data_IF_167666069306
#
_entry.id   IF_167666069306
#
_cell.length_a   1.000
_cell.length_b   1.000
_cell.length_c   1.000
_cell.angle_alpha   90.00
_cell.angle_beta   90.00
_cell.angle_gamma   90.00
#
_symmetry.space_group_name_H-M   'P 1'
#
loop_
_entity.id
_entity.type
_entity.pdbx_description
1 polymer ?
#
# COMPACT_ATOMS: atom_id res chain seq x y z
N UNK A 1 85.95 3.24 -13.36
CA UNK A 1 84.85 3.10 -15.35
C UNK A 1 83.84 3.06 -14.27
N UNK A 2 82.72 4.16 -14.01
CA UNK A 2 81.20 3.61 -14.13
C UNK A 2 80.72 3.09 -14.75
N UNK A 3 79.90 1.53 -14.06
CA UNK A 3 78.48 1.36 -14.46
C UNK A 3 77.83 -0.29 -14.04
N UNK A 4 77.22 -0.59 -13.72
CA UNK A 4 76.52 -1.58 -13.36
C UNK A 4 76.43 -2.41 -11.73
N UNK A 5 75.36 -1.42 -11.39
CA UNK A 5 74.82 -2.02 -10.01
C UNK A 5 73.69 -0.96 -9.01
N UNK A 6 72.62 -0.60 -10.60
CA UNK A 6 71.63 0.09 -10.66
C UNK A 6 70.39 -0.27 -11.10
N UNK A 7 69.86 -1.29 -11.12
CA UNK A 7 68.19 -1.33 -12.00
C UNK A 7 67.98 -2.66 -11.41
N UNK A 8 67.36 -3.12 -10.04
CA UNK A 8 66.66 -3.77 -9.97
C UNK A 8 65.28 -3.46 -8.50
N UNK A 9 65.31 -2.51 -8.07
CA UNK A 9 64.31 -1.98 -6.58
C UNK A 9 63.46 -0.90 -6.81
N UNK A 10 62.78 -1.39 -8.12
CA UNK A 10 62.15 -0.10 -8.63
C UNK A 10 61.10 -0.48 -9.37
N UNK A 11 60.84 -2.18 -9.16
CA UNK A 11 59.56 -2.54 -9.96
C UNK A 11 58.35 -3.44 -9.26
N UNK A 12 58.81 -3.45 -7.56
CA UNK A 12 57.49 -4.13 -6.82
C UNK A 12 56.51 -2.88 -6.36
N UNK A 13 56.96 -1.62 -6.23
CA UNK A 13 56.02 -0.95 -5.43
C UNK A 13 54.86 -0.20 -5.93
N UNK A 14 54.97 -0.57 -7.94
CA UNK A 14 53.62 -0.16 -8.29
C UNK A 14 52.66 -0.91 -8.48
N UNK A 15 53.08 -2.51 -8.80
CA UNK A 15 51.85 -3.21 -8.68
C UNK A 15 50.97 -3.78 -7.09
N UNK A 16 51.73 -3.31 -6.45
CA UNK A 16 51.47 -3.47 -4.72
C UNK A 16 50.27 -2.51 -4.50
N UNK A 17 50.42 -1.19 -4.90
CA UNK A 17 49.57 0.26 -4.79
C UNK A 17 48.37 -0.01 -5.27
N UNK A 18 48.35 -0.03 -6.89
CA UNK A 18 48.06 -0.71 -8.20
C UNK A 18 46.35 -1.90 -7.16
N UNK A 19 47.15 -2.82 -6.91
CA UNK A 19 46.39 -4.05 -5.92
C UNK A 19 45.48 -3.96 -5.19
N UNK A 20 46.09 -2.92 -4.31
CA UNK A 20 45.49 -2.29 -3.26
C UNK A 20 44.02 -1.17 -3.49
N UNK A 21 44.83 -0.33 -4.48
CA UNK A 21 43.41 0.94 -5.24
C UNK A 21 42.52 -0.24 -5.66
N UNK A 22 42.68 -1.45 -6.46
CA UNK A 22 41.96 -2.11 -6.87
C UNK A 22 40.91 -2.81 -5.78
N UNK A 23 41.31 -3.31 -4.92
CA UNK A 23 40.81 -4.15 -3.87
C UNK A 23 40.04 -2.97 -3.09
N UNK A 24 40.57 -2.21 -2.28
CA UNK A 24 39.77 -0.45 -1.68
C UNK A 24 38.69 -0.22 -3.07
N UNK A 25 38.77 -0.27 -3.84
CA UNK A 25 37.72 0.36 -4.66
C UNK A 25 36.73 -1.49 -4.88
N UNK A 26 37.42 -2.36 -4.84
CA UNK A 26 36.31 -3.52 -4.84
C UNK A 26 35.25 -3.46 -3.57
N UNK A 27 36.23 -3.23 -2.82
CA UNK A 27 35.66 -2.88 -0.91
C UNK A 27 34.81 -2.18 -1.19
N UNK A 28 35.18 -0.77 -1.70
CA UNK A 28 33.79 0.12 -1.61
C UNK A 28 32.70 0.24 -2.90
N UNK A 29 32.79 -0.76 -3.46
CA UNK A 29 32.20 -0.98 -4.48
C UNK A 29 30.88 -2.32 -4.19
N UNK A 30 31.37 -3.14 -3.27
CA UNK A 30 30.80 -4.20 -2.67
C UNK A 30 30.02 -3.57 -1.09
N UNK A 31 30.43 -2.88 -0.50
CA UNK A 31 29.99 -1.62 0.27
C UNK A 31 28.84 -0.97 -0.14
N UNK A 32 29.27 -0.19 -1.63
CA UNK A 32 27.85 -0.01 -1.99
C UNK A 32 26.82 -0.73 -2.61
N UNK A 33 27.20 -1.80 -2.67
CA UNK A 33 26.34 -2.45 -2.96
C UNK A 33 25.52 -3.27 -1.74
N UNK A 34 26.26 -3.41 -0.48
CA UNK A 34 25.64 -3.83 0.72
C UNK A 34 24.87 -2.69 1.01
N UNK A 35 25.10 -1.50 0.32
CA UNK A 35 24.44 0.01 1.05
C UNK A 35 23.10 0.31 -0.23
N UNK A 36 23.47 -0.14 -1.53
CA UNK A 36 21.87 -0.28 -2.07
C UNK A 36 21.04 -0.95 -1.90
N UNK A 37 21.17 -1.76 -1.19
CA UNK A 37 19.70 -2.75 -0.70
C UNK A 37 19.25 -1.91 0.14
N UNK A 38 19.39 -0.69 0.70
CA UNK A 38 18.49 0.29 1.65
C UNK A 38 18.32 1.53 1.28
N UNK A 39 17.41 1.55 -0.07
CA UNK A 39 16.39 2.28 -0.54
C UNK A 39 15.29 1.95 -1.40
N UNK A 40 14.89 0.43 -1.28
CA UNK A 40 13.63 0.88 -2.11
C UNK A 40 12.55 0.03 -1.34
N UNK A 41 11.78 0.49 -0.31
CA UNK A 41 11.00 0.15 0.43
C UNK A 41 9.58 1.36 0.31
N UNK A 42 9.51 1.58 -0.72
CA UNK A 42 8.41 2.93 -1.12
C UNK A 42 7.06 2.44 -0.86
N UNK A 43 7.15 2.65 0.77
CA UNK A 43 6.00 2.64 1.63
C UNK A 43 4.48 3.04 0.90
N UNK A 44 4.06 2.17 0.33
CA UNK A 44 2.45 1.85 0.34
C UNK A 44 1.26 2.87 1.44
N UNK A 45 1.75 3.21 2.68
CA UNK A 45 1.31 3.42 3.86
C UNK A 45 1.74 4.83 4.16
N UNK A 46 3.07 5.14 3.20
CA UNK A 46 3.40 6.61 3.76
C UNK A 46 2.33 7.87 2.73
N UNK A 47 1.28 8.40 3.54
CA UNK A 47 0.87 9.25 2.65
C UNK A 47 1.27 10.70 3.22
N UNK A 48 2.41 10.65 4.05
CA UNK A 48 3.45 12.15 4.33
C UNK A 48 3.62 12.28 2.52
N UNK A 49 3.12 13.63 2.35
CA UNK A 49 3.40 14.35 1.43
C UNK A 49 2.07 14.75 0.53
N UNK A 50 0.92 13.41 0.67
CA UNK A 50 -0.08 13.67 -0.08
C UNK A 50 -0.97 15.00 0.59
N UNK A 51 -1.88 15.34 -0.02
CA UNK A 51 -2.95 15.80 0.48
C UNK A 51 -4.11 15.33 1.85
N UNK A 52 -4.17 16.13 2.18
CA UNK A 52 -5.06 15.55 3.99
C UNK A 52 -6.10 14.65 3.53
N UNK A 53 -7.20 15.06 2.19
CA UNK A 53 -8.32 14.53 2.23
C UNK A 53 -7.76 13.15 1.46
N UNK A 54 -6.50 13.03 0.70
CA UNK A 54 -6.33 11.55 0.30
C UNK A 54 -6.34 10.21 1.35
N UNK A 55 -7.36 9.68 1.64
CA UNK A 55 -7.37 8.52 2.35
C UNK A 55 -6.59 7.07 1.50
N UNK A 56 -5.71 6.33 3.17
CA UNK A 56 -6.00 4.75 2.81
C UNK A 56 -6.47 4.32 2.17
N UNK A 57 -7.70 3.90 2.07
CA UNK A 57 -8.81 3.70 1.11
C UNK A 57 -8.49 3.74 -0.52
N UNK A 58 -8.75 5.14 -0.37
CA UNK A 58 -8.36 5.62 -2.02
C UNK A 58 -6.85 5.42 -2.61
N UNK A 59 -5.48 4.86 -1.73
CA UNK A 59 -4.36 4.83 -2.26
C UNK A 59 -5.25 3.37 -2.40
N UNK A 60 -5.05 2.31 -1.49
CA UNK A 60 -5.23 0.99 -1.67
C UNK A 60 -6.32 0.52 -2.60
N UNK A 61 -7.34 1.04 -3.17
CA UNK A 61 -8.05 0.78 -4.17
C UNK A 61 -7.47 0.75 -5.75
N UNK A 62 -6.47 2.26 -5.38
CA UNK A 62 -6.08 2.68 -6.54
C UNK A 62 -5.29 1.54 -7.08
N UNK A 63 -4.18 0.91 -5.85
CA UNK A 63 -3.04 -0.42 -6.16
C UNK A 63 -3.87 -1.43 -6.61
N UNK A 64 -5.33 -1.41 -6.22
CA UNK A 64 -5.78 -3.15 -6.44
C UNK A 64 -6.29 -3.15 -8.03
N UNK A 65 -6.73 -1.66 -8.20
CA UNK A 65 -7.06 -1.40 -9.52
C UNK A 65 -5.84 -1.28 -10.98
N UNK A 66 -4.44 -1.09 -10.37
CA UNK A 66 -3.63 -0.94 -10.90
C UNK A 66 -3.07 -2.62 -11.15
N UNK A 67 -3.04 -3.02 -10.29
CA UNK A 67 -3.05 -4.24 -10.36
C UNK A 67 -3.81 -5.60 -11.19
N UNK A 68 -5.28 -4.81 -11.02
CA UNK A 68 -6.17 -5.79 -11.73
C UNK A 68 -6.17 -5.22 -13.90
N UNK A 69 -6.20 -3.99 -13.73
CA UNK A 69 -6.35 -3.39 -15.39
C UNK A 69 -5.20 -2.83 -15.45
N UNK A 70 -3.67 -2.78 -14.87
CA UNK A 70 -2.67 -2.30 -15.44
C UNK A 70 -3.09 -0.77 -15.58
N UNK A 71 -3.85 -0.02 -14.69
CA UNK A 71 -4.21 1.52 -14.84
C UNK A 71 -3.55 2.28 -13.48
N UNK A 72 -2.60 2.99 -13.82
CA UNK A 72 -1.79 3.67 -12.77
C UNK A 72 -2.47 4.29 -11.84
N UNK A 73 -1.88 3.76 -10.55
CA UNK A 73 -2.36 4.16 -9.08
C UNK A 73 -2.26 5.57 -9.27
N UNK A 74 -0.92 6.40 -9.37
CA UNK A 74 -0.43 7.59 -9.51
C UNK A 74 -1.38 8.25 -10.46
N UNK A 75 -2.11 8.13 -11.35
CA UNK A 75 -2.78 8.47 -12.25
C UNK A 75 -4.64 9.05 -11.53
N UNK A 76 -4.91 7.52 -11.06
CA UNK A 76 -5.89 7.29 -10.14
C UNK A 76 -6.11 8.61 -9.32
N UNK A 77 -4.89 8.67 -8.35
CA UNK A 77 -4.73 9.40 -6.84
C UNK A 77 -4.68 10.94 -7.71
N UNK A 78 -3.97 11.46 -8.96
CA UNK A 78 -3.96 12.60 -9.79
C UNK A 78 -5.06 12.90 -10.03
N UNK A 79 -6.17 12.15 -10.39
CA UNK A 79 -7.75 12.54 -10.85
C UNK A 79 -8.59 13.24 -9.77
N UNK A 80 -8.46 11.95 -8.55
CA UNK A 80 -8.95 12.56 -7.29
C UNK A 80 -8.98 13.47 -6.83
N UNK A 81 -7.24 14.37 -6.95
CA UNK A 81 -7.14 15.48 -6.43
C UNK A 81 -6.82 16.60 -7.23
N UNK A 82 -7.49 16.09 -8.24
CA UNK A 82 -7.77 17.05 -9.79
C UNK A 82 -9.40 17.43 -9.98
N UNK A 83 -9.99 16.41 -9.45
CA UNK A 83 -11.70 16.60 -9.97
C UNK A 83 -12.10 17.22 -8.77
N UNK A 84 -11.94 16.57 -7.45
CA UNK A 84 -12.55 16.60 -6.25
C UNK A 84 -11.75 17.08 -5.00
N UNK A 85 -10.27 17.54 -4.82
CA UNK A 85 -9.08 18.20 -4.20
C UNK A 85 -9.81 19.85 -4.25
N UNK A 86 -9.36 20.32 -2.57
CA UNK A 86 -9.38 21.72 -2.22
C UNK A 86 -10.77 21.94 -2.02
N UNK A 87 -11.60 21.03 -1.95
CA UNK A 87 -12.88 22.11 -1.76
C UNK A 87 -13.04 21.83 0.01
N UNK A 88 -14.28 22.07 0.55
CA UNK A 88 -14.67 22.35 1.88
C UNK A 88 -14.74 21.69 2.87
N UNK A 89 -14.78 20.14 2.54
CA UNK A 89 -15.53 18.91 3.15
C UNK A 89 -14.35 18.04 3.57
N UNK A 90 -14.66 17.56 4.70
CA UNK A 90 -13.25 16.81 5.07
C UNK A 90 -12.37 16.91 5.73
N UNK A 91 -11.07 16.77 5.92
CA UNK A 91 -9.69 16.63 6.55
C UNK A 91 -9.28 18.04 5.58
N UNK A 92 -8.72 18.86 6.59
CA UNK A 92 -8.07 20.35 5.76
C UNK A 92 -9.42 21.27 5.28
N UNK A 93 -10.65 20.47 5.00
CA UNK A 93 -11.87 21.40 4.41
C UNK A 93 -12.20 23.03 4.97
N UNK A 94 -12.08 23.03 6.02
CA UNK A 94 -11.95 24.29 6.99
C UNK A 94 -10.82 25.51 6.25
N UNK A 95 -9.93 24.85 5.73
CA UNK A 95 -8.81 26.03 5.20
C UNK A 95 -8.93 25.62 3.25
N UNK A 96 -9.84 25.45 2.66
CA UNK A 96 -10.06 25.36 1.35
C UNK A 96 -8.98 24.17 0.66
N UNK A 97 -8.80 23.20 1.71
CA UNK A 97 -7.60 21.93 1.46
C UNK A 97 -8.57 20.15 1.69
N UNK A 98 -9.54 20.67 1.38
CA UNK A 98 -10.50 19.18 1.59
C UNK A 98 -11.22 18.85 0.17
N UNK A 99 -12.24 17.81 0.53
CA UNK A 99 -12.86 17.35 -0.60
C UNK A 99 -13.79 18.43 -1.04
N UNK A 100 -14.50 18.40 -2.25
CA UNK A 100 -15.56 18.73 -2.59
C UNK A 100 -16.69 17.91 -1.68
N UNK A 101 -18.05 18.92 -1.89
CA UNK A 101 -19.41 18.51 -1.24
C UNK A 101 -19.59 16.75 -1.90
N UNK A 102 -19.31 16.85 -3.70
CA UNK A 102 -19.69 15.45 -3.87
C UNK A 102 -19.34 14.14 -4.00
N UNK A 103 -17.76 14.59 -3.62
CA UNK A 103 -17.01 13.67 -3.52
C UNK A 103 -17.61 12.84 -1.92
N UNK A 104 -17.68 14.37 -0.90
CA UNK A 104 -17.84 13.70 0.27
C UNK A 104 -18.72 13.14 0.58
N UNK A 105 -19.62 13.92 0.50
CA UNK A 105 -21.25 13.49 0.99
C UNK A 105 -21.49 12.08 -0.05
N UNK A 106 -21.01 12.06 -1.27
CA UNK A 106 -21.65 11.01 -1.91
C UNK A 106 -20.99 9.96 -2.48
N UNK A 107 -19.60 10.24 -1.89
CA UNK A 107 -18.23 9.22 -2.38
C UNK A 107 -18.37 9.24 -3.77
N UNK A 108 -18.45 10.49 -4.84
CA UNK A 108 -18.39 10.64 -6.29
C UNK A 108 -16.81 11.20 -6.30
N UNK A 109 -15.52 10.49 -6.14
CA UNK A 109 -14.46 11.40 -6.60
C UNK A 109 -14.36 11.80 -7.99
N UNK A 110 -14.44 11.43 -8.99
CA UNK A 110 -14.23 12.26 -10.54
C UNK A 110 -15.65 12.72 -11.06
N UNK A 111 -16.71 13.09 -10.45
CA UNK A 111 -17.67 13.92 -10.57
C UNK A 111 -18.27 12.68 -12.17
N UNK A 112 -18.61 11.72 -11.67
CA UNK A 112 -19.36 10.89 -12.97
C UNK A 112 -20.72 10.76 -12.76
N UNK A 113 -21.50 11.76 -13.78
CA UNK A 113 -22.43 11.67 -13.91
C UNK A 113 -23.66 10.10 -14.45
N UNK A 114 -24.73 10.38 -14.33
CA UNK A 114 -25.82 9.51 -14.56
C UNK A 114 -25.78 9.83 -16.06
N UNK A 115 -26.53 8.38 -16.61
CA UNK A 115 -26.56 7.07 -16.18
C UNK A 115 -25.76 5.97 -15.52
N UNK A 116 -25.99 5.33 -14.64
CA UNK A 116 -24.82 4.25 -14.26
C UNK A 116 -24.74 3.56 -15.23
N UNK A 117 -23.59 2.59 -15.19
CA UNK A 117 -23.17 1.95 -16.85
C UNK A 117 -23.20 0.34 -15.48
N UNK A 118 -22.92 0.31 -15.11
CA UNK A 118 -23.17 -1.21 -14.20
C UNK A 118 -23.95 -1.33 -12.10
N UNK A 119 -24.28 -2.08 -11.67
CA UNK A 119 -24.77 -1.74 -10.80
C UNK A 119 -24.17 -1.60 -9.05
N UNK A 120 -22.55 -0.60 -9.20
CA UNK A 120 -22.19 -0.10 -8.31
C UNK A 120 -22.64 0.87 -7.73
N UNK A 121 -23.42 2.30 -8.82
CA UNK A 121 -23.78 3.06 -8.06
C UNK A 121 -25.12 3.05 -7.57
N UNK A 122 -25.31 3.26 -6.12
CA UNK A 122 -26.21 2.97 -5.40
C UNK A 122 -27.67 3.85 -5.42
N UNK A 123 -27.42 5.46 -6.43
CA UNK A 123 -28.56 6.43 -6.96
C UNK A 123 -27.57 7.26 -7.20
N UNK A 124 -28.53 8.73 -7.68
CA UNK A 124 -27.99 9.58 -8.26
C UNK A 124 -29.05 10.78 -7.48
N UNK A 125 -27.89 12.20 -7.54
CA UNK A 125 -28.13 13.21 -7.20
C UNK A 125 -28.28 14.12 -7.79
N UNK A 126 -29.22 15.23 -8.16
CA UNK A 126 -29.14 16.25 -8.87
C UNK A 126 -28.30 17.32 -8.44
N UNK A 127 -27.28 17.70 -8.83
CA UNK A 127 -26.56 19.23 -8.30
C UNK A 127 -26.20 20.06 -9.73
N UNK A 128 -26.43 21.53 -8.61
CA UNK A 128 -25.43 22.45 -10.03
C UNK A 128 -24.19 22.50 -10.67
N UNK A 129 -23.97 22.60 -11.51
CA UNK A 129 -22.20 22.35 -12.36
C UNK A 129 -22.62 23.50 -12.84
N UNK A 130 -20.53 23.87 -13.16
CA UNK A 130 -20.48 24.67 -14.51
C UNK A 130 -19.83 23.81 -15.50
N UNK A 131 -20.62 24.11 -16.99
CA UNK A 131 -20.15 23.64 -17.78
C UNK A 131 -19.69 24.67 -18.79
N UNK A 132 -18.91 24.53 -19.98
CA UNK A 132 -17.95 25.12 -20.85
C UNK A 132 -18.70 24.60 -21.94
N UNK A 133 -19.29 25.72 -22.72
CA UNK A 133 -20.11 24.62 -24.23
C UNK A 133 -19.51 26.11 -25.07
N UNK A 134 -19.09 25.67 -26.00
CA UNK A 134 -18.87 27.22 -27.00
C UNK A 134 -17.40 28.04 -26.29
N UNK A 135 -17.40 28.00 -25.53
CA UNK A 135 -16.41 28.75 -24.56
C UNK A 135 -17.01 30.07 -23.95
N UNK A 136 -18.33 29.47 -23.33
CA UNK A 136 -19.20 29.90 -22.80
C UNK A 136 -18.77 29.14 -21.05
N UNK A 137 -19.07 29.85 -20.48
CA UNK A 137 -19.04 29.02 -19.07
C UNK A 137 -20.60 29.15 -18.80
N UNK A 138 -21.62 28.16 -18.48
CA UNK A 138 -22.58 28.09 -17.80
C UNK A 138 -23.43 27.16 -17.07
N UNK A 139 -23.77 27.59 -16.13
CA UNK A 139 -24.11 26.32 -14.88
C UNK A 139 -25.46 25.77 -15.41
N UNK A 140 -25.68 24.53 -14.97
CA UNK A 140 -26.38 23.63 -15.34
C UNK A 140 -27.14 22.52 -14.04
N UNK A 141 -28.15 22.13 -14.04
CA UNK A 141 -28.27 21.12 -13.21
C UNK A 141 -28.32 19.61 -13.77
N UNK A 142 -27.32 18.61 -13.10
CA UNK A 142 -26.73 17.67 -13.59
C UNK A 142 -27.01 16.43 -12.64
N UNK A 143 -27.44 15.21 -13.14
CA UNK A 143 -27.41 14.07 -12.07
C UNK A 143 -26.06 13.47 -11.48
N UNK A 144 -25.48 13.40 -11.01
CA UNK A 144 -24.34 12.71 -10.55
C UNK A 144 -25.10 10.98 -9.75
N UNK A 145 -23.66 10.08 -9.78
CA UNK A 145 -24.14 9.15 -9.45
C UNK A 145 -23.57 8.99 -7.85
N UNK A 146 -23.87 8.01 -7.21
CA UNK A 146 -23.93 8.27 -5.50
C UNK A 146 -22.84 6.59 -5.37
N UNK A 147 -22.05 7.11 -4.76
CA UNK A 147 -21.23 5.51 -4.27
C UNK A 147 -21.72 5.23 -2.83
N UNK A 148 -21.14 4.03 -2.37
CA UNK A 148 -21.61 3.35 -0.88
C UNK A 148 -20.81 4.07 -0.63
N UNK A 149 -18.81 3.77 -0.87
CA UNK A 149 -17.43 4.09 -0.42
C UNK A 149 -16.71 4.89 -1.25
N UNK A 150 -15.47 5.35 -1.00
CA UNK A 150 -14.54 5.85 -2.18
C UNK A 150 -13.75 4.57 -2.86
N UNK A 151 -13.67 3.54 -2.45
CA UNK A 151 -13.05 1.84 -3.62
C UNK A 151 -14.06 1.43 -4.72
N UNK A 152 -15.56 2.06 -4.03
CA UNK A 152 -16.86 1.51 -5.15
C UNK A 152 -16.72 2.40 -5.98
N UNK A 153 -16.21 3.55 -5.98
CA UNK A 153 -15.93 4.81 -6.79
C UNK A 153 -14.95 4.59 -8.13
N UNK A 154 -13.52 3.94 -7.23
CA UNK A 154 -12.41 4.09 -8.05
C UNK A 154 -12.62 2.74 -8.48
N UNK A 155 -13.42 1.47 -8.38
CA UNK A 155 -13.75 0.14 -9.14
C UNK A 155 -14.97 1.11 -10.71
N UNK A 156 -15.58 1.42 -9.83
CA UNK A 156 -16.65 1.99 -10.69
C UNK A 156 -16.14 3.28 -12.40
N UNK A 157 -14.86 3.72 -11.64
CA UNK A 157 -13.88 4.64 -12.20
C UNK A 157 -13.39 3.60 -13.90
N UNK A 158 -12.51 2.71 -13.09
CA UNK A 158 -12.05 1.43 -13.69
C UNK A 158 -12.53 0.45 -14.80
N UNK A 159 -13.80 0.39 -14.46
CA UNK A 159 -15.33 -0.30 -15.10
C UNK A 159 -15.35 0.98 -16.51
N UNK A 160 -15.52 2.45 -16.19
CA UNK A 160 -15.72 2.94 -16.71
C UNK A 160 -14.60 3.13 -17.62
N UNK A 161 -13.70 2.65 -17.68
CA UNK A 161 -11.93 3.10 -18.78
C UNK A 161 -12.04 1.85 -19.24
N UNK A 162 -12.62 0.87 -18.91
CA UNK A 162 -12.60 -0.55 -19.50
C UNK A 162 -13.17 -0.27 -20.84
N UNK A 163 -14.33 -0.01 -20.10
CA UNK A 163 -15.98 0.17 -21.79
C UNK A 163 -15.98 1.12 -22.59
N UNK A 164 -15.10 2.43 -21.81
CA UNK A 164 -15.19 3.60 -23.06
C UNK A 164 -13.93 3.63 -23.03
N UNK A 165 -13.05 3.48 -22.74
CA UNK A 165 -11.61 4.00 -22.83
C UNK A 165 -10.44 3.05 -23.07
N UNK A 166 -10.99 1.95 -23.50
CA UNK A 166 -9.75 0.78 -23.49
C UNK A 166 -9.22 0.83 -24.91
N UNK A 167 -9.79 1.26 -25.95
CA UNK A 167 -9.20 1.67 -27.36
C UNK A 167 -7.86 3.14 -27.05
N UNK A 168 -8.28 3.78 -26.15
CA UNK A 168 -7.37 4.79 -25.98
C UNK A 168 -6.14 4.63 -24.61
N UNK A 169 -6.37 3.40 -23.71
CA UNK A 169 -5.18 2.79 -22.54
C UNK A 169 -4.95 1.46 -22.91
N UNK A 170 -5.32 0.67 -23.59
CA UNK A 170 -4.85 -0.83 -23.81
C UNK A 170 -3.06 -1.02 -24.02
N UNK A 171 -2.48 -1.25 -22.56
CA UNK A 171 -1.56 -2.03 -22.55
C UNK A 171 -0.61 -0.94 -21.94
N UNK A 172 -1.31 0.08 -21.59
CA UNK A 172 -0.81 1.66 -21.15
C UNK A 172 -0.74 1.35 -19.60
N UNK A 173 1.08 1.46 -19.20
CA UNK A 173 1.25 0.69 -17.92
C UNK A 173 1.97 2.30 -16.96
N UNK A 174 2.74 3.05 -18.55
CA UNK A 174 3.42 4.50 -18.19
C UNK A 174 2.25 5.46 -17.71
N UNK A 175 2.79 6.02 -16.68
CA UNK A 175 1.90 6.76 -15.70
C UNK A 175 1.24 8.32 -17.19
N UNK A 176 2.39 8.74 -17.56
CA UNK A 176 2.51 9.85 -18.29
C UNK A 176 1.70 9.80 -19.18
N UNK A 177 1.90 8.61 -20.03
CA UNK A 177 1.11 8.15 -21.69
C UNK A 177 -0.30 7.62 -21.27
N UNK A 178 -0.61 7.33 -19.65
CA UNK A 178 -1.66 7.60 -19.47
C UNK A 178 -2.77 8.60 -19.37
N UNK A 179 -2.22 9.40 -18.31
CA UNK A 179 -2.39 10.62 -18.31
C UNK A 179 -2.99 11.50 -19.76
N UNK A 180 -1.91 11.49 -20.61
CA UNK A 180 -2.05 11.71 -22.13
C UNK A 180 -3.36 10.97 -22.55
N UNK A 181 -3.36 9.79 -22.69
CA UNK A 181 -4.28 8.82 -23.37
C UNK A 181 -5.41 9.20 -22.86
N UNK A 182 -5.74 9.12 -21.32
CA UNK A 182 -6.76 9.75 -20.90
C UNK A 182 -7.88 10.92 -20.88
N UNK A 183 -6.80 11.47 -20.75
CA UNK A 183 -7.51 13.13 -21.26
C UNK A 183 -8.06 13.35 -22.48
N UNK A 184 -7.49 12.94 -23.51
CA UNK A 184 -7.97 13.01 -24.97
C UNK A 184 -9.90 12.92 -24.63
N UNK A 185 -10.24 12.18 -24.33
CA UNK A 185 -11.84 12.21 -24.25
C UNK A 185 -12.41 12.43 -22.52
N UNK A 186 -11.30 12.47 -21.82
CA UNK A 186 -12.16 12.95 -20.21
C UNK A 186 -12.59 13.94 -19.42
N UNK A 187 -11.88 14.67 -20.07
CA UNK A 187 -11.57 16.41 -20.61
C UNK A 187 -11.81 17.14 -21.59
N UNK A 188 -12.40 18.20 -21.14
CA UNK A 188 -12.43 19.41 -22.81
C UNK A 188 -10.95 20.07 -22.77
N UNK A 189 -10.65 19.81 -21.54
CA UNK A 189 -9.60 20.89 -21.13
C UNK A 189 -8.28 20.32 -21.86
N UNK A 190 -7.68 21.18 -22.68
CA UNK A 190 -6.36 20.57 -23.49
C UNK A 190 -5.20 20.68 -23.01
N UNK A 191 -5.18 21.16 -21.57
CA UNK A 191 -4.06 20.90 -20.74
C UNK A 191 -4.42 20.22 -19.54
N UNK A 192 -5.45 19.11 -19.38
CA UNK A 192 -5.80 18.36 -18.53
C UNK A 192 -4.84 17.25 -17.80
N UNK A 193 -4.38 16.70 -18.98
CA UNK A 193 -2.79 15.81 -18.96
C UNK A 193 -1.48 16.41 -18.17
N UNK A 194 -1.85 17.77 -18.77
CA UNK A 194 -0.44 18.50 -18.17
C UNK A 194 -0.36 18.75 -16.55
N UNK A 195 -2.01 19.03 -16.03
CA UNK A 195 -2.34 19.31 -14.87
C UNK A 195 -2.37 17.61 -13.96
N UNK A 196 -2.63 16.39 -14.60
CA UNK A 196 -2.78 15.30 -14.22
C UNK A 196 -0.79 15.02 -13.57
N UNK A 197 -0.17 14.94 -14.82
CA UNK A 197 1.44 15.02 -14.42
C UNK A 197 1.93 16.29 -13.65
N UNK A 198 1.59 17.26 -13.73
CA UNK A 198 2.10 18.50 -12.40
C UNK A 198 1.52 17.38 -11.22
N UNK A 199 0.56 16.96 -10.80
CA UNK A 199 0.02 16.64 -9.66
C UNK A 199 1.00 15.42 -9.22
N UNK A 200 1.05 14.85 -10.09
CA UNK A 200 1.77 13.40 -10.07
C UNK A 200 3.42 13.73 -9.67
N UNK A 201 3.60 14.45 -10.00
CA UNK A 201 4.80 15.02 -9.82
C UNK A 201 5.20 15.79 -8.52
N UNK A 202 3.74 17.04 -7.94
CA UNK A 202 4.30 17.76 -6.70
C UNK A 202 3.94 16.73 -5.75
N UNK A 203 3.14 15.82 -5.84
CA UNK A 203 2.94 14.52 -4.71
C UNK A 203 3.70 13.29 -4.77
N UNK A 204 4.55 13.49 -5.46
CA UNK A 204 5.57 12.10 -6.00
C UNK A 204 5.06 11.15 -5.72
N UNK A 205 3.45 10.79 -6.62
CA UNK A 205 2.84 9.85 -7.15
C UNK A 205 3.35 8.58 -8.07
N UNK A 206 4.20 8.64 -8.67
CA UNK A 206 5.25 7.85 -9.14
C UNK A 206 5.89 6.96 -8.27
N UNK A 207 6.36 6.95 -6.83
CA UNK A 207 6.22 6.15 -5.96
C UNK A 207 5.14 5.08 -5.70
N UNK A 208 4.10 5.25 -6.09
CA UNK A 208 3.05 4.42 -6.64
C UNK A 208 2.99 3.58 -7.74
N UNK A 209 3.70 4.04 -8.94
CA UNK A 209 3.64 3.24 -10.17
C UNK A 209 4.43 2.29 -10.60
N UNK A 210 5.52 2.23 -10.23
CA UNK A 210 6.29 0.72 -9.55
C UNK A 210 5.69 -0.15 -8.63
N UNK A 211 4.89 0.59 -7.74
CA UNK A 211 3.79 -0.68 -7.25
C UNK A 211 3.33 -1.58 -7.77
N UNK A 212 3.58 -2.79 -8.15
CA UNK A 212 3.33 -4.10 -8.57
C UNK A 212 3.11 -5.00 -7.24
N UNK A 213 1.40 -5.69 -6.95
CA UNK A 213 1.21 -5.83 -6.06
C UNK A 213 2.95 -6.80 -5.52
N UNK A 214 3.58 -7.00 -6.15
CA UNK A 214 4.88 -7.71 -5.70
C UNK A 214 5.13 -7.16 -5.20
N UNK A 215 5.78 -5.41 -4.71
CA UNK A 215 6.05 -4.94 -4.04
C UNK A 215 5.76 -4.83 -2.78
N UNK A 216 4.07 -4.91 -2.28
CA UNK A 216 3.57 -5.44 -0.71
C UNK A 216 4.92 -6.45 -0.34
N UNK A 217 5.27 -7.33 -1.24
CA UNK A 217 6.06 -8.78 -0.47
C UNK A 217 7.11 -8.65 -0.45
N UNK A 218 7.85 -8.02 0.71
CA UNK A 218 9.46 -8.00 0.63
C UNK A 218 9.63 -9.04 0.52
N UNK A 219 10.63 -9.06 -0.32
CA UNK A 219 12.04 -10.36 -1.18
C UNK A 219 11.74 -11.52 -0.24
N UNK A 220 11.62 -12.30 -1.33
CA UNK A 220 12.07 -13.92 -1.19
C UNK A 220 11.01 -14.32 -2.30
N UNK A 221 11.75 -15.42 -3.74
CA UNK A 221 11.58 -16.48 -4.58
C UNK A 221 10.63 -16.82 -4.62
N UNK A 222 9.35 -15.99 -4.71
CA UNK A 222 7.74 -16.82 -5.02
C UNK A 222 6.62 -16.16 -4.59
N UNK A 223 5.75 -15.70 -6.06
CA UNK A 223 4.38 -15.10 -6.13
C UNK A 223 4.01 -15.24 -4.29
N UNK A 224 3.28 -14.54 -3.90
CA UNK A 224 2.54 -14.59 -2.41
C UNK A 224 1.16 -15.29 -2.99
N UNK A 225 0.97 -16.65 -2.34
CA UNK A 225 0.18 -17.88 -2.41
C UNK A 225 -1.55 -17.13 -2.27
N UNK A 226 -2.65 -17.85 -2.89
CA UNK A 226 -3.52 -17.31 -2.53
C UNK A 226 -4.11 -17.39 -1.32
N UNK A 227 -3.58 -18.51 -0.26
CA UNK A 227 -4.17 -18.57 1.04
C UNK A 227 -3.05 -17.35 1.74
N UNK A 228 -2.11 -16.86 1.49
CA UNK A 228 -1.55 -15.75 1.96
C UNK A 228 -2.44 -14.27 2.02
N UNK A 229 -2.79 -14.39 0.17
CA UNK A 229 -3.76 -13.23 0.42
C UNK A 229 -5.34 -12.86 0.45
N UNK A 230 -5.89 -14.06 1.10
CA UNK A 230 -6.96 -14.56 1.57
C UNK A 230 -6.80 -13.79 2.99
N UNK A 231 -5.76 -14.13 3.73
CA UNK A 231 -4.99 -14.14 5.48
C UNK A 231 -5.61 -12.08 5.37
N UNK A 232 -4.53 -11.64 4.41
CA UNK A 232 -4.61 -10.27 4.13
C UNK A 232 -5.57 -9.55 3.86
N UNK A 233 -6.63 -9.99 3.42
CA UNK A 233 -8.09 -9.15 2.75
C UNK A 233 -8.88 -9.22 3.97
N UNK A 234 -8.33 -10.36 4.52
CA UNK A 234 -9.91 -10.27 5.99
C UNK A 234 -9.13 -9.65 6.80
N UNK A 235 -7.51 -9.76 7.04
CA UNK A 235 -7.38 -8.71 8.45
C UNK A 235 -7.23 -7.40 8.16
N UNK A 236 -7.27 -6.90 6.60
CA UNK A 236 -7.31 -5.06 6.24
C UNK A 236 -8.54 -5.03 5.94
N UNK A 237 -9.94 -5.57 6.28
CA UNK A 237 -11.60 -5.46 6.55
C UNK A 237 -11.48 -4.90 7.90
N UNK A 238 -10.43 -4.64 8.47
CA UNK A 238 -10.77 -4.35 10.02
C UNK A 238 -11.72 -4.31 11.08
N UNK A 239 -12.62 -5.58 10.69
CA UNK A 239 -13.58 -5.88 11.21
C UNK A 239 -13.26 -7.00 12.62
N UNK A 240 -14.16 -6.87 13.34
CA UNK A 240 -13.62 -7.48 14.55
C UNK A 240 -13.57 -8.89 14.73
N UNK A 241 -14.56 -9.62 13.69
CA UNK A 241 -14.59 -10.96 13.31
C UNK A 241 -15.18 -11.37 14.89
N UNK A 242 -16.36 -11.25 15.33
CA UNK A 242 -16.99 -11.43 16.68
C UNK A 242 -16.06 -11.22 17.84
N UNK A 243 -14.71 -11.14 17.31
CA UNK A 243 -13.72 -11.08 18.86
C UNK A 243 -14.43 -10.17 19.65
N UNK A 244 -14.13 -10.42 21.02
CA UNK A 244 -14.30 -8.79 21.52
C UNK A 244 -13.45 -8.20 22.16
N UNK A 245 -13.21 -6.88 22.68
CA UNK A 245 -11.94 -6.28 23.07
C UNK A 245 -11.04 -7.05 23.53
N UNK A 246 -10.06 -6.43 23.61
CA UNK A 246 -8.60 -7.24 23.55
C UNK A 246 -8.54 -8.09 23.21
N UNK A 247 -9.37 -9.22 22.94
CA UNK A 247 -8.86 -10.55 22.50
C UNK A 247 -7.78 -10.69 21.05
N UNK A 248 -6.68 -10.68 20.68
CA UNK A 248 -5.84 -11.02 19.87
C UNK A 248 -5.55 -12.13 19.62
N UNK A 249 -6.11 -13.19 20.35
CA UNK A 249 -5.84 -14.59 19.93
C UNK A 249 -6.76 -15.23 19.13
N UNK A 250 -7.90 -14.73 19.85
CA UNK A 250 -9.38 -14.93 19.05
C UNK A 250 -9.53 -14.65 17.50
N UNK A 251 -9.66 -13.09 17.57
CA UNK A 251 -9.26 -12.70 16.34
C UNK A 251 -8.60 -13.40 15.40
N UNK A 252 -7.30 -13.28 15.41
CA UNK A 252 -6.35 -13.66 14.51
C UNK A 252 -6.59 -15.18 13.95
N UNK A 253 -7.38 -16.53 15.30
CA UNK A 253 -7.84 -17.73 15.15
C UNK A 253 -8.95 -17.33 13.88
N UNK A 254 -9.85 -16.31 14.31
CA UNK A 254 -11.00 -16.23 13.60
C UNK A 254 -10.39 -15.55 11.66
N UNK A 255 -9.44 -14.68 11.80
CA UNK A 255 -9.05 -14.49 10.39
C UNK A 255 -8.66 -15.58 9.74
N UNK A 256 -7.85 -16.52 10.24
CA UNK A 256 -6.98 -17.82 10.05
C UNK A 256 -8.01 -18.72 9.37
N UNK A 257 -9.44 -18.86 10.36
CA UNK A 257 -10.73 -20.11 9.85
C UNK A 257 -11.43 -19.23 8.86
N UNK A 258 -11.30 -18.18 8.82
CA UNK A 258 -12.08 -17.57 6.99
C UNK A 258 -10.96 -17.36 6.12
N UNK A 259 -9.63 -17.91 6.55
CA UNK A 259 -8.66 -18.21 5.02
C UNK A 259 -8.80 -19.39 4.66
N UNK A 260 -9.48 -20.59 5.30
CA UNK A 260 -10.26 -21.48 4.90
C UNK A 260 -8.58 -22.56 6.14
N UNK A 261 -8.20 -22.00 6.93
CA UNK A 261 -7.96 -22.75 8.14
C UNK A 261 -8.88 -24.15 8.55
N UNK A 262 -8.90 -25.34 9.08
CA UNK A 262 -9.71 -26.42 9.33
C UNK A 262 -9.10 -27.80 9.97
N UNK A 263 -8.87 -27.56 11.12
CA UNK A 263 -9.60 -27.46 11.80
C UNK A 263 -9.58 -25.69 12.47
N UNK A 264 -10.65 -24.96 13.20
CA UNK A 264 -10.09 -23.59 13.58
C UNK A 264 -8.84 -23.86 14.83
N UNK A 265 -7.91 -23.25 15.07
CA UNK A 265 -7.04 -23.21 15.71
C UNK A 265 -6.69 -21.87 16.85
N UNK A 266 -7.05 -22.40 17.85
CA UNK A 266 -7.07 -20.76 18.87
C UNK A 266 -6.52 -21.16 19.76
N UNK A 267 -5.52 -20.51 20.55
CA UNK A 267 -4.85 -20.84 22.16
C UNK A 267 -5.17 -19.25 23.03
N UNK A 268 -5.01 -19.74 24.20
CA UNK A 268 -5.84 -19.35 25.19
C UNK A 268 -5.26 -17.75 25.12
N UNK A 269 -4.12 -17.28 24.76
CA UNK A 269 -3.57 -15.92 25.01
C UNK A 269 -2.82 -16.41 23.83
N UNK A 270 -2.05 -14.99 22.92
CA UNK A 270 -0.69 -14.14 22.56
C UNK A 270 -0.14 -14.91 22.63
N UNK A 271 1.14 -15.42 24.33
CA UNK A 271 2.27 -15.72 24.41
C UNK A 271 1.86 -17.44 24.19
N UNK A 272 0.98 -18.19 24.63
CA UNK A 272 0.67 -19.50 24.47
C UNK A 272 0.55 -19.76 22.87
N UNK A 273 -0.35 -18.75 22.37
CA UNK A 273 -0.04 -19.33 20.66
C UNK A 273 1.50 -18.82 20.25
N UNK A 274 2.43 -17.90 20.84
CA UNK A 274 3.68 -18.02 20.42
C UNK A 274 4.52 -19.01 20.41
N UNK A 275 4.14 -19.80 22.32
CA UNK A 275 4.73 -20.83 22.12
C UNK A 275 4.41 -21.81 21.26
N UNK A 276 3.96 -22.38 21.22
CA UNK A 276 3.06 -23.64 20.02
C UNK A 276 3.59 -23.05 18.67
N UNK A 277 3.77 -21.92 18.34
CA UNK A 277 2.98 -21.55 16.31
C UNK A 277 4.49 -20.62 16.04
N UNK A 278 5.29 -20.62 17.03
CA UNK A 278 6.29 -19.36 16.31
C UNK A 278 7.31 -19.97 15.45
N UNK A 279 7.83 -19.46 14.82
CA UNK A 279 8.74 -20.42 13.52
C UNK A 279 9.82 -19.84 13.38
N UNK A 280 10.06 -18.84 13.78
CA UNK A 280 11.28 -17.63 14.09
C UNK A 280 11.10 -16.45 14.98
N UNK A 281 12.47 -16.15 15.38
CA UNK A 281 12.55 -14.82 16.04
C UNK A 281 13.01 -14.23 15.63
N UNK A 282 13.56 -14.20 14.38
CA UNK A 282 13.83 -12.85 13.56
C UNK A 282 13.17 -11.69 13.41
N UNK A 283 13.53 -10.52 12.81
CA UNK A 283 12.36 -9.24 12.76
C UNK A 283 12.26 -9.20 11.27
N UNK A 284 13.33 -10.46 10.50
CA UNK A 284 13.58 -10.17 9.14
C UNK A 284 12.41 -10.88 7.86
N UNK A 285 12.56 -10.92 7.01
CA UNK A 285 11.65 -11.92 6.52
C UNK A 285 10.59 -12.21 6.70
N UNK A 286 9.83 -11.59 7.49
CA UNK A 286 8.20 -12.10 7.96
C UNK A 286 7.59 -12.60 6.97
N UNK A 287 7.08 -13.68 6.81
CA UNK A 287 6.08 -14.08 5.52
C UNK A 287 4.77 -13.03 5.13
N UNK A 288 3.81 -12.55 3.89
CA UNK A 288 3.18 -12.36 4.44
C UNK A 288 1.75 -13.03 4.84
N UNK A 289 1.25 -12.98 5.98
CA UNK A 289 -0.21 -13.44 6.38
C UNK A 289 0.22 -14.53 7.85
N UNK A 290 1.47 -14.05 8.12
CA UNK A 290 2.01 -14.86 9.16
C UNK A 290 1.44 -14.10 10.20
N UNK A 291 1.47 -14.95 11.68
CA UNK A 291 1.36 -14.08 12.89
C UNK A 291 2.55 -13.61 13.25
N UNK A 292 2.68 -12.37 14.19
CA UNK A 292 3.88 -11.65 14.59
C UNK A 292 3.54 -11.45 16.34
N UNK A 293 4.24 -12.14 17.11
CA UNK A 293 3.71 -11.66 18.97
C UNK A 293 4.92 -11.15 19.36
N UNK A 294 4.26 -10.32 20.35
CA UNK A 294 4.90 -9.44 21.55
C UNK A 294 4.16 -9.83 23.10
N UNK A 295 4.60 -9.40 23.60
CA UNK A 295 4.00 -8.92 25.45
C UNK A 295 2.86 -8.42 25.54
N UNK A 296 2.98 -8.08 26.61
CA UNK A 296 1.63 -6.92 27.17
C UNK A 296 1.97 -6.38 27.83
N UNK A 297 4.00 -5.63 27.78
CA UNK A 297 4.86 -5.07 28.59
C UNK A 297 3.96 -3.55 29.38
N UNK A 298 2.61 -2.79 28.01
CA UNK A 298 2.32 -1.57 28.52
C UNK A 298 1.07 -1.68 28.96
N UNK A 299 0.57 -2.56 29.09
CA UNK A 299 -1.10 -3.08 29.51
C UNK A 299 -1.02 -3.96 30.74
N UNK A 300 0.03 -4.74 31.41
CA UNK A 300 0.33 -5.96 32.13
C UNK A 300 -1.09 -6.85 31.80
N UNK A 301 -1.54 -7.16 31.03
CA UNK A 301 -2.46 -8.21 31.12
C UNK A 301 -1.78 -9.79 30.88
N UNK A 302 -2.86 -10.43 31.87
CA UNK A 302 -2.35 -11.86 32.04
C UNK A 302 -2.99 -12.63 31.67
N UNK A 303 -2.81 -14.14 31.32
CA UNK A 303 -3.17 -15.43 31.02
C UNK A 303 -2.47 -16.31 32.44
N UNK A 304 -3.61 -16.73 33.11
CA UNK A 304 -3.15 -17.34 34.65
C UNK A 304 -2.37 -16.76 35.36
N UNK A 305 -1.03 -17.29 34.88
CA UNK A 305 0.18 -16.71 36.33
C UNK A 305 1.60 -16.04 35.37
N UNK A 306 1.04 -16.12 34.04
CA UNK A 306 1.96 -15.08 33.42
C UNK A 306 1.44 -14.34 32.16
N UNK A 307 2.46 -13.71 31.54
CA UNK A 307 2.39 -12.26 30.39
C UNK A 307 1.24 -13.11 29.38
N UNK A 308 -0.28 -12.41 29.57
CA UNK A 308 -0.91 -12.73 27.82
C UNK A 308 -0.49 -12.95 26.75
N UNK A 309 0.33 -11.18 26.45
CA UNK A 309 1.30 -11.32 24.91
C UNK A 309 0.16 -10.30 24.75
N UNK A 310 0.97 -10.13 22.98
CA UNK A 310 -0.35 -9.75 21.85
C UNK A 310 0.37 -10.61 20.43
N UNK A 311 -0.64 -10.40 19.66
CA UNK A 311 -0.47 -11.26 18.43
C UNK A 311 -1.55 -10.17 17.51
N UNK A 312 -0.66 -9.82 16.30
CA UNK A 312 -0.97 -9.56 15.39
C UNK A 312 -0.61 -10.46 14.22
N UNK A 313 -1.13 -9.86 12.78
CA UNK A 313 -1.00 -10.26 11.54
C UNK A 313 -0.34 -9.33 10.73
N UNK A 314 1.04 -9.72 10.21
CA UNK A 314 1.72 -9.46 9.21
C UNK A 314 1.17 -9.00 7.77
N UNK A 315 0.29 -8.16 7.37
CA UNK A 315 -0.15 -8.14 6.36
C UNK A 315 0.73 -7.76 4.98
N UNK A 316 2.36 -7.48 5.25
CA UNK A 316 3.26 -6.93 4.14
C UNK A 316 3.51 -5.66 4.58
N UNK A 317 4.55 -5.23 3.52
CA UNK A 317 5.55 -3.79 3.72
C UNK A 317 5.39 -3.66 5.19
N UNK A 318 6.19 -4.00 6.11
CA UNK A 318 6.23 -3.72 7.24
C UNK A 318 5.19 -3.21 7.88
N UNK A 319 4.10 -4.21 8.02
CA UNK A 319 2.77 -3.48 8.58
C UNK A 319 1.98 -4.69 9.19
N UNK A 320 1.12 -4.45 10.57
CA UNK A 320 0.59 -5.40 11.48
C UNK A 320 -0.49 -4.74 11.40
N UNK A 321 -1.83 -5.68 11.42
CA UNK A 321 -3.07 -5.66 11.58
C UNK A 321 -3.27 -6.22 12.99
N UNK A 322 -3.55 -6.08 14.07
CA UNK A 322 -4.01 -6.58 15.25
C UNK A 322 -5.28 -5.75 15.93
N UNK A 323 -5.44 -7.11 16.61
CA UNK A 323 -6.78 -6.66 17.70
C UNK A 323 -6.42 -5.73 18.97
N UNK A 324 -7.10 -4.67 19.25
CA UNK A 324 -6.47 -4.11 20.22
C UNK A 324 -7.98 -3.85 21.03
N UNK A 325 -7.97 -2.68 21.77
CA UNK A 325 -9.46 -1.85 21.66
C UNK A 325 -10.46 -1.85 20.50
N UNK A 326 -10.15 -1.54 19.76
CA UNK A 326 -10.47 -2.02 18.34
C UNK A 326 -9.29 -2.84 17.41
N UNK A 327 -9.70 -2.97 15.92
CA UNK A 327 -9.09 -3.79 15.20
C UNK A 327 -8.19 -2.54 14.29
N UNK A 328 -6.53 -2.68 14.31
CA UNK A 328 -5.49 -1.42 13.97
C UNK A 328 -4.98 -1.90 13.21
N UNK A 329 -4.83 -1.39 11.80
CA UNK A 329 -3.32 -1.44 11.36
C UNK A 329 -2.17 -0.42 11.78
N UNK A 330 -1.08 -0.82 12.28
CA UNK A 330 0.06 -0.01 12.77
C UNK A 330 1.13 -0.71 11.72
N UNK A 331 2.39 0.39 11.49
CA UNK A 331 3.59 -0.20 11.52
C UNK A 331 4.05 -1.36 11.57
N UNK A 332 5.18 -2.23 11.90
CA UNK A 332 5.52 -3.02 12.44
C UNK A 332 6.28 -2.73 13.57
N UNK A 333 7.19 -1.47 13.34
CA UNK A 333 8.09 -0.76 14.33
C UNK A 333 7.21 -0.14 15.20
N UNK A 334 6.01 0.50 14.88
CA UNK A 334 4.75 1.32 15.84
C UNK A 334 4.69 -0.29 16.89
N UNK A 335 3.77 -0.98 16.24
CA UNK A 335 3.78 -2.56 16.99
C UNK A 335 4.66 -2.54 17.55
N UNK A 336 5.74 -2.93 17.32
CA UNK A 336 6.88 -3.46 17.98
C UNK A 336 7.10 -2.64 19.84
N UNK A 337 7.52 -1.17 19.11
CA UNK A 337 7.27 -0.35 20.11
C UNK A 337 5.89 -0.07 21.30
N UNK A 338 5.13 -0.68 21.20
CA UNK A 338 4.08 -1.08 22.10
C UNK A 338 4.40 -2.38 22.65
N UNK A 339 4.35 -3.21 21.60
CA UNK A 339 4.25 -4.79 22.26
C UNK A 339 5.39 -5.62 22.47
N UNK A 340 6.45 -4.91 21.80
CA UNK A 340 7.98 -5.51 22.32
C UNK A 340 8.09 -6.62 20.56
N UNK A 341 8.57 -7.52 20.60
CA UNK A 341 9.30 -8.13 19.74
C UNK A 341 9.53 -10.19 20.42
N UNK A 342 8.87 -11.16 19.90
CA UNK A 342 8.87 -12.31 20.52
C UNK A 342 9.68 -12.74 19.06
N UNK A 343 8.83 -12.82 17.74
CA UNK A 343 9.12 -13.48 16.69
C UNK A 343 7.77 -13.82 15.34
N UNK A 344 8.05 -14.51 14.71
CA UNK A 344 6.79 -14.66 13.87
C UNK A 344 6.58 -16.07 13.96
N UNK A 345 5.29 -16.37 13.32
CA UNK A 345 5.02 -17.65 12.99
C UNK A 345 3.37 -17.89 12.27
N UNK A 346 2.84 -19.03 12.31
CA UNK A 346 1.64 -19.19 11.34
C UNK A 346 0.44 -20.24 12.42
N UNK A 347 -0.46 -19.60 12.72
CA UNK A 347 -1.62 -19.86 13.58
C UNK A 347 -1.88 -21.37 13.23
N UNK A 348 -1.89 -22.24 14.08
CA UNK A 348 -2.14 -24.03 14.16
C UNK A 348 -0.99 -24.01 13.26
N UNK A 349 0.29 -23.57 13.39
CA UNK A 349 1.62 -24.28 12.79
C UNK A 349 1.40 -24.22 10.95
N UNK A 350 -0.24 -23.87 10.43
CA UNK A 350 -0.12 -24.02 9.45
C UNK A 350 0.25 -23.27 8.13
N UNK A 351 1.45 -23.42 7.40
CA UNK A 351 1.75 -22.38 6.58
C UNK A 351 1.08 -22.68 5.47
N UNK A 352 1.04 -20.83 5.45
CA UNK A 352 -0.37 -20.71 4.29
C UNK A 352 0.27 -20.13 2.85
N UNK A 353 1.71 -19.37 3.16
CA UNK A 353 2.30 -19.71 2.07
C UNK A 353 2.53 -20.74 1.34
N UNK A 354 2.10 -22.35 1.29
CA UNK A 354 1.97 -23.54 0.94
C UNK A 354 0.75 -23.33 -0.14
N UNK A 355 -0.61 -22.66 0.16
CA UNK A 355 -1.75 -22.63 -0.06
C UNK A 355 -1.85 -21.83 -1.58
N UNK A 356 -1.81 -22.84 -2.50
CA UNK A 356 -2.64 -21.59 -3.82
C UNK A 356 -3.76 -21.84 -4.71
#
# INVERSE_FOLDING_TARGET
MKKKLIAVFTALGSFGAIFLAVITMIVVMLVAISTSDTENNTDINNLDGLPSFITQEMVIAALEEQEIHGYPAAVTIAQIVAESGYGRYGPGGETGQGLSQLAYDYKNLFGMKAPAGDSTPIGVINMQTGEEVGGDQITITAGFLIFKNYTDCIKYRSGLIQRVYSDLVQNITDPDMFALKIASRWATDHSYASKLIKIMQQYDLYRFSNISSDSITGSGDGSVSKGQKRIVEIALSLDSLGAEVNMCQKWVANVYFQAGQSPRQSRACATEAANAFLVSGSKENIPVGATVYGHSYKYNAKCGNHDAGHVGIYVGNGNVVSRENTVKLRTLQEWINVYGWKGWGWNGSQDFSKIN
#
